data_IF_742645412039
#
_entry.id   IF_742645412039
#
_cell.length_a   1.000
_cell.length_b   1.000
_cell.length_c   1.000
_cell.angle_alpha   90.00
_cell.angle_beta   90.00
_cell.angle_gamma   90.00
#
_symmetry.space_group_name_H-M   'P 1'
#
loop_
_entity.id
_entity.type
_entity.pdbx_description
1 polymer ?
#
# COMPACT_ATOMS: atom_id res chain seq x y z
N UNK A 1 15.84 -24.96 11.81
CA UNK A 1 14.62 -24.97 10.95
C UNK A 1 13.96 -25.05 12.83
N UNK A 2 13.72 -23.98 13.02
CA UNK A 2 12.83 -23.90 14.51
C UNK A 2 11.76 -24.63 14.50
N UNK A 3 10.97 -25.45 13.77
CA UNK A 3 9.63 -26.05 13.29
C UNK A 3 8.31 -24.96 13.41
N UNK A 4 8.76 -23.89 13.44
CA UNK A 4 7.98 -22.44 14.00
C UNK A 4 7.51 -21.98 12.29
N UNK A 5 5.84 -21.95 12.17
CA UNK A 5 5.24 -21.21 10.63
C UNK A 5 5.58 -19.91 11.26
N UNK A 6 6.08 -19.33 10.13
CA UNK A 6 6.26 -17.79 9.80
C UNK A 6 4.98 -17.36 8.72
N UNK A 7 4.21 -16.19 9.19
CA UNK A 7 3.32 -15.44 8.61
C UNK A 7 3.82 -13.92 8.48
N UNK A 8 3.92 -13.70 7.29
CA UNK A 8 4.45 -11.95 6.55
C UNK A 8 2.95 -11.34 5.86
N UNK A 9 3.41 -10.00 6.77
CA UNK A 9 2.36 -9.16 5.82
C UNK A 9 2.41 -8.83 4.06
N UNK A 10 1.61 -9.00 3.24
CA UNK A 10 2.02 -9.08 1.86
C UNK A 10 1.39 -8.02 1.38
N UNK A 11 0.77 -8.11 1.61
CA UNK A 11 -0.70 -6.61 1.24
C UNK A 11 -0.96 -5.99 2.10
N UNK A 12 -1.46 -4.44 1.75
CA UNK A 12 -2.28 -3.21 2.16
C UNK A 12 -1.55 -2.14 2.95
N UNK A 13 -2.64 -1.67 3.87
CA UNK A 13 -1.89 -0.80 4.92
C UNK A 13 -0.48 -1.27 5.50
N UNK A 14 0.07 0.24 5.78
CA UNK A 14 1.83 0.35 6.30
C UNK A 14 1.59 0.96 7.77
N UNK A 15 1.74 0.44 8.69
CA UNK A 15 2.06 1.43 10.18
C UNK A 15 3.32 2.35 9.51
N UNK A 16 3.25 3.50 10.49
CA UNK A 16 4.14 4.18 10.19
C UNK A 16 5.63 3.94 11.36
N UNK A 17 4.83 3.30 12.49
CA UNK A 17 5.46 3.11 13.63
C UNK A 17 6.03 1.37 13.54
N UNK A 18 6.77 0.90 13.96
CA UNK A 18 6.87 -0.70 14.50
C UNK A 18 5.60 -0.92 15.11
N UNK A 19 5.50 -2.24 15.16
CA UNK A 19 3.76 -2.51 15.38
C UNK A 19 4.57 -2.81 17.17
N UNK A 20 3.18 -2.44 17.64
CA UNK A 20 3.02 -2.22 19.41
C UNK A 20 4.10 -1.31 20.21
N UNK A 21 4.88 -0.33 19.36
CA UNK A 21 5.68 0.56 20.15
C UNK A 21 4.56 1.89 19.92
N UNK A 22 3.80 2.38 19.05
CA UNK A 22 3.31 3.80 18.56
C UNK A 22 2.34 3.92 20.40
N UNK A 23 2.79 5.07 20.62
CA UNK A 23 1.74 5.50 21.71
C UNK A 23 0.80 7.13 21.17
N UNK A 24 0.89 7.36 19.78
CA UNK A 24 0.75 8.44 19.62
C UNK A 24 -1.33 8.77 19.47
N UNK A 25 -1.60 7.72 19.28
CA UNK A 25 -3.14 7.64 18.97
C UNK A 25 -3.71 7.30 20.92
N UNK A 26 -3.01 6.52 21.46
CA UNK A 26 -3.36 6.78 23.18
C UNK A 26 -3.10 8.20 23.07
N UNK A 27 -1.86 8.95 23.26
CA UNK A 27 -1.68 10.11 23.95
C UNK A 27 -2.86 11.56 22.90
N UNK A 28 -3.14 11.33 21.86
CA UNK A 28 -3.96 12.27 21.54
C UNK A 28 -5.70 11.95 21.69
N UNK A 29 -5.72 10.70 22.07
CA UNK A 29 -7.24 10.54 21.66
C UNK A 29 -7.95 9.51 22.38
N UNK A 30 -7.09 9.29 23.55
CA UNK A 30 -6.93 8.02 24.71
C UNK A 30 -7.09 6.75 23.53
N UNK A 31 -6.34 6.74 22.27
CA UNK A 31 -7.10 5.49 21.69
C UNK A 31 -6.02 4.47 21.56
N UNK A 32 -5.86 3.47 21.95
CA UNK A 32 -5.09 2.42 21.96
C UNK A 32 -4.60 1.86 20.65
N UNK A 33 -3.98 1.79 19.91
CA UNK A 33 -3.16 1.29 18.68
C UNK A 33 -3.21 -0.40 19.17
N UNK A 34 -2.27 -0.79 20.13
CA UNK A 34 -2.37 -2.30 20.62
C UNK A 34 -3.17 -2.98 21.51
N UNK A 35 -4.66 -2.28 21.35
CA UNK A 35 -6.14 -2.89 21.69
C UNK A 35 -6.63 -2.93 20.38
N UNK A 36 -6.26 -2.61 19.21
CA UNK A 36 -6.92 -2.86 17.76
C UNK A 36 -7.85 -1.50 18.25
N UNK A 37 -7.43 -0.12 18.62
CA UNK A 37 -8.16 0.70 18.55
C UNK A 37 -7.72 2.26 18.13
N UNK A 38 -6.41 2.18 17.34
CA UNK A 38 -5.88 3.24 16.45
C UNK A 38 -6.35 4.09 15.55
N UNK A 39 -6.48 5.28 16.20
CA UNK A 39 -7.37 6.31 15.25
C UNK A 39 -6.75 6.56 14.55
N UNK A 40 -5.40 5.97 13.87
CA UNK A 40 -4.73 6.76 13.04
C UNK A 40 -3.97 8.04 12.67
N UNK A 41 -4.06 8.28 13.34
CA UNK A 41 -3.41 10.03 13.86
C UNK A 41 -2.22 10.35 12.65
N UNK A 42 -1.49 9.73 12.13
CA UNK A 42 -0.49 9.57 11.49
C UNK A 42 -1.01 9.99 10.15
N UNK A 43 -2.46 9.84 9.56
CA UNK A 43 -2.96 9.91 8.63
C UNK A 43 -3.77 11.17 8.25
N UNK A 44 -3.52 11.87 9.61
CA UNK A 44 -3.91 13.68 9.51
C UNK A 44 -2.85 14.13 8.89
N UNK A 45 -2.85 15.16 8.25
CA UNK A 45 -2.32 16.56 7.94
C UNK A 45 -1.26 16.80 9.32
N UNK A 46 0.03 17.18 8.88
CA UNK A 46 1.14 17.68 10.29
C UNK A 46 1.71 18.73 9.42
N UNK A 47 2.55 19.49 10.28
CA UNK A 47 3.14 20.80 10.01
C UNK A 47 4.83 20.58 10.69
N UNK A 48 5.69 20.09 10.10
CA UNK A 48 7.28 19.81 10.77
C UNK A 48 7.57 21.68 10.20
N UNK A 49 8.13 22.18 11.76
CA UNK A 49 8.77 23.33 11.94
C UNK A 49 10.01 22.98 12.21
N UNK A 50 10.90 23.99 11.34
CA UNK A 50 12.62 23.87 11.74
C UNK A 50 12.98 25.37 11.63
N UNK A 51 13.66 25.62 12.54
CA UNK A 51 14.79 27.41 12.11
C UNK A 51 14.56 27.95 10.90
N UNK A 52 14.98 26.92 9.96
CA UNK A 52 14.79 26.97 8.78
C UNK A 52 13.87 26.48 7.44
N UNK A 53 13.30 25.35 8.12
CA UNK A 53 12.13 24.50 6.99
C UNK A 53 10.61 24.66 7.58
N UNK A 54 10.08 24.93 6.56
CA UNK A 54 8.40 24.24 7.50
C UNK A 54 7.98 23.67 6.57
N UNK A 55 7.33 22.29 6.63
CA UNK A 55 6.77 21.26 5.52
C UNK A 55 5.02 20.62 6.13
N UNK A 56 4.12 20.99 5.42
CA UNK A 56 2.79 20.58 5.69
C UNK A 56 2.69 19.36 4.65
N UNK A 57 1.49 18.44 5.66
CA UNK A 57 0.79 17.26 4.62
C UNK A 57 0.57 16.35 5.26
N UNK A 58 0.96 15.31 4.61
CA UNK A 58 0.38 14.17 5.27
C UNK A 58 1.87 13.33 5.40
N UNK A 59 2.57 14.12 6.13
CA UNK A 59 4.07 13.64 6.51
C UNK A 59 4.53 12.28 6.95
N UNK A 60 3.42 12.06 7.67
CA UNK A 60 2.80 10.52 8.99
C UNK A 60 2.75 8.98 7.98
N UNK A 61 2.26 9.48 6.36
CA UNK A 61 1.19 8.24 6.07
C UNK A 61 1.83 7.73 5.10
N UNK A 62 2.33 6.26 5.42
CA UNK A 62 2.82 5.58 4.20
C UNK A 62 2.22 5.17 2.81
N UNK A 63 2.20 4.96 1.75
CA UNK A 63 1.87 3.55 1.14
C UNK A 63 1.42 2.87 1.60
N UNK A 64 0.06 2.17 0.62
CA UNK A 64 0.33 0.54 0.98
C UNK A 64 1.16 -0.34 0.12
N UNK A 65 1.49 -1.71 0.95
CA UNK A 65 2.18 -2.17 0.31
C UNK A 65 1.85 -3.61 -0.41
N UNK A 66 2.27 -3.60 -1.33
CA UNK A 66 2.09 -4.60 -2.27
C UNK A 66 3.57 -5.03 -2.72
N UNK A 67 3.70 -6.37 -2.53
CA UNK A 67 4.78 -7.54 -2.33
C UNK A 67 4.61 -8.48 -3.65
N UNK A 68 3.75 -8.30 -4.76
CA UNK A 68 3.58 -9.09 -5.55
C UNK A 68 5.23 -9.60 -6.49
N UNK A 69 5.78 -8.61 -6.42
CA UNK A 69 7.25 -8.18 -7.66
C UNK A 69 8.32 -9.21 -6.72
N UNK A 70 7.98 -9.34 -5.15
CA UNK A 70 8.79 -9.91 -4.28
C UNK A 70 8.64 -11.35 -3.78
N UNK A 71 7.32 -11.57 -4.53
CA UNK A 71 6.94 -12.96 -4.18
C UNK A 71 7.41 -14.28 -3.70
N UNK A 72 8.24 -14.10 -5.10
CA UNK A 72 9.09 -15.10 -5.26
C UNK A 72 10.54 -15.65 -4.23
N UNK A 73 11.02 -14.35 -3.66
CA UNK A 73 11.79 -14.20 -2.50
C UNK A 73 11.11 -14.50 -1.36
N UNK A 74 10.30 -13.93 -0.93
CA UNK A 74 9.23 -14.68 0.39
C UNK A 74 8.86 -16.31 0.71
N UNK A 75 8.50 -16.67 -1.02
CA UNK A 75 8.49 -18.20 -1.04
C UNK A 75 9.68 -18.86 -0.54
N UNK A 76 10.82 -18.85 -1.33
CA UNK A 76 12.24 -18.92 -1.23
C UNK A 76 12.50 -18.63 -0.19
N UNK A 77 12.53 -17.67 0.87
CA UNK A 77 12.83 -17.78 2.08
C UNK A 77 12.04 -18.64 2.73
N UNK A 78 10.84 -19.33 2.54
CA UNK A 78 10.59 -20.15 3.73
C UNK A 78 9.59 -19.87 4.59
N UNK A 79 8.80 -18.77 3.87
CA UNK A 79 7.00 -18.19 4.50
C UNK A 79 6.08 -18.70 4.00
N UNK A 80 5.39 -19.77 5.31
CA UNK A 80 4.99 -20.03 5.36
C UNK A 80 3.04 -19.81 5.27
N UNK A 81 2.58 -18.35 5.48
CA UNK A 81 1.27 -17.63 5.34
C UNK A 81 1.72 -16.07 4.50
N UNK A 82 0.73 -15.96 3.67
CA UNK A 82 1.04 -14.38 3.21
C UNK A 82 -0.27 -13.63 3.44
N UNK A 83 -0.03 -12.78 4.47
CA UNK A 83 -1.39 -11.90 5.40
C UNK A 83 -1.42 -10.72 4.34
N UNK A 84 -2.93 -10.86 4.22
CA UNK A 84 -3.24 -9.08 3.15
C UNK A 84 -4.35 -8.34 4.41
N UNK A 85 -3.71 -7.07 4.97
CA UNK A 85 -4.50 -6.54 5.86
C UNK A 85 -5.30 -5.68 5.05
N UNK A 86 -6.84 -6.06 5.50
CA UNK A 86 -7.36 -5.12 4.39
C UNK A 86 -8.96 -5.32 5.60
N UNK A 87 -9.06 -5.29 6.69
CA UNK A 87 -10.16 -5.13 8.18
C UNK A 87 -11.51 -4.23 7.47
N UNK A 88 -10.93 -3.01 7.07
CA UNK A 88 -11.63 -1.92 6.97
C UNK A 88 -11.95 -1.71 5.50
N UNK A 89 -11.64 -2.69 4.37
CA UNK A 89 -12.23 -2.81 3.06
C UNK A 89 -13.32 -3.54 2.58
N UNK A 90 -13.66 -3.29 1.36
CA UNK A 90 -14.68 -3.82 1.07
C UNK A 90 -14.25 -5.27 0.79
N UNK A 91 -15.52 -6.01 -0.05
CA UNK A 91 -15.62 -7.52 -0.11
C UNK A 91 -14.37 -7.79 -1.71
N UNK A 92 -14.61 -6.82 -2.50
CA UNK A 92 -14.02 -6.50 -3.64
C UNK A 92 -12.73 -6.67 -3.78
N UNK A 93 -12.07 -5.97 -2.32
CA UNK A 93 -10.38 -5.24 -2.00
C UNK A 93 -10.36 -6.91 -1.75
N UNK A 94 -10.83 -8.09 -0.74
CA UNK A 94 -10.10 -9.11 -0.25
C UNK A 94 -10.49 -10.27 -1.58
N UNK A 95 -11.53 -9.88 -2.22
CA UNK A 95 -11.56 -11.12 -3.08
C UNK A 95 -10.31 -10.95 -4.76
N UNK A 96 -9.99 -9.96 -4.70
CA UNK A 96 -9.39 -9.80 -6.25
C UNK A 96 -7.77 -9.64 -5.43
N UNK A 97 -7.42 -8.82 -4.19
CA UNK A 97 -6.57 -9.36 -3.67
C UNK A 97 -5.71 -10.38 -3.29
N UNK A 98 -6.58 -11.54 -2.65
CA UNK A 98 -6.48 -12.69 -2.50
C UNK A 98 -6.24 -13.44 -4.23
N UNK A 99 -6.96 -13.36 -5.09
CA UNK A 99 -6.59 -14.06 -5.99
C UNK A 99 -5.75 -13.86 -7.17
N UNK A 100 -5.22 -12.72 -6.63
CA UNK A 100 -3.96 -12.11 -7.32
C UNK A 100 -2.68 -12.71 -6.99
N UNK A 101 -2.72 -12.76 -5.33
CA UNK A 101 -1.47 -13.59 -4.70
C UNK A 101 -1.77 -14.81 -4.81
N UNK A 102 -3.10 -15.36 -5.19
CA UNK A 102 -2.91 -17.58 -5.29
C UNK A 102 -2.50 -17.30 -6.70
N UNK A 103 -2.63 -16.26 -8.11
CA UNK A 103 -2.45 -16.37 -9.44
C UNK A 103 -1.13 -16.71 -9.34
N UNK A 104 -0.29 -15.30 -8.28
CA UNK A 104 0.86 -15.33 -8.74
C UNK A 104 1.94 -16.30 -7.90
N UNK A 105 1.10 -16.76 -6.56
CA UNK A 105 2.06 -17.59 -6.04
C UNK A 105 2.05 -18.93 -6.90
N UNK A 106 1.55 -19.49 -7.48
CA UNK A 106 0.65 -20.68 -8.37
C UNK A 106 1.68 -20.60 -9.69
N UNK A 107 1.69 -19.35 -10.42
CA UNK A 107 2.65 -19.23 -11.50
C UNK A 107 4.33 -19.44 -10.63
N UNK A 108 4.65 -19.26 -10.02
CA UNK A 108 6.10 -19.07 -9.45
C UNK A 108 6.37 -20.74 -9.21
N UNK A 109 5.44 -21.77 -8.17
CA UNK A 109 5.40 -22.76 -7.82
C UNK A 109 5.18 -23.71 -9.08
N UNK A 110 4.67 -23.25 -9.86
CA UNK A 110 4.51 -24.45 -11.56
C UNK A 110 6.05 -23.58 -12.49
N UNK A 111 5.83 -22.68 -12.65
CA UNK A 111 6.96 -22.40 -13.51
C UNK A 111 8.73 -21.76 -13.32
N UNK A 112 8.55 -21.37 -11.35
CA UNK A 112 9.81 -21.49 -10.95
C UNK A 112 10.25 -19.75 -11.24
N UNK A 113 11.43 -19.14 -10.88
CA UNK A 113 12.05 -17.96 -10.77
C UNK A 113 11.94 -17.52 -11.86
N UNK A 114 12.54 -17.89 -13.24
CA UNK A 114 12.70 -17.62 -14.85
C UNK A 114 11.29 -17.39 -15.67
N UNK A 115 10.20 -17.73 -15.07
CA UNK A 115 8.61 -17.30 -15.91
C UNK A 115 8.23 -16.63 -15.47
N UNK A 116 8.53 -15.89 -14.04
CA UNK A 116 7.90 -15.44 -12.61
C UNK A 116 7.68 -13.82 -13.05
N UNK A 117 6.89 -13.51 -13.48
CA UNK A 117 7.01 -11.90 -13.76
C UNK A 117 5.14 -11.54 -13.98
N UNK A 118 5.21 -10.25 -13.03
CA UNK A 118 3.72 -9.55 -12.68
C UNK A 118 3.27 -8.57 -14.24
N UNK A 119 2.22 -9.21 -14.18
CA UNK A 119 1.36 -8.14 -15.19
C UNK A 119 1.48 -7.05 -14.86
N UNK A 120 1.32 -5.61 -15.82
CA UNK A 120 0.80 -4.52 -15.16
C UNK A 120 -0.35 -4.13 -15.49
N UNK A 121 -1.03 -4.85 -15.70
CA UNK A 121 -2.80 -4.56 -15.77
C UNK A 121 -3.19 -5.15 -14.55
N UNK A 122 -2.76 -5.99 -14.02
CA UNK A 122 -2.78 -7.15 -12.50
C UNK A 122 -2.62 -6.15 -11.70
N UNK A 123 -1.02 -5.07 -11.86
CA UNK A 123 -0.96 -4.04 -10.75
C UNK A 123 -1.70 -2.81 -10.51
N UNK A 124 -2.46 -2.62 -12.24
CA UNK A 124 -3.43 -1.57 -12.05
C UNK A 124 -4.52 -1.49 -11.57
N UNK A 125 -4.86 -3.03 -11.74
CA UNK A 125 -5.83 -3.49 -11.26
C UNK A 125 -6.23 -3.27 -9.52
N UNK A 126 -5.24 -3.52 -8.76
CA UNK A 126 -5.09 -3.32 -7.53
C UNK A 126 -5.07 -1.76 -6.81
N UNK A 127 -3.89 -0.94 -7.67
CA UNK A 127 -4.33 0.56 -7.90
C UNK A 127 -5.40 1.11 -7.83
N UNK A 128 -6.47 0.99 -8.74
CA UNK A 128 -7.43 1.17 -8.94
C UNK A 128 -8.58 0.73 -7.84
N UNK A 129 -8.36 -0.98 -7.29
CA UNK A 129 -8.97 -1.01 -6.06
C UNK A 129 -8.77 -0.67 -4.73
N UNK A 130 -7.66 -0.34 -4.46
CA UNK A 130 -6.99 0.96 -3.04
C UNK A 130 -5.90 0.63 -3.50
N UNK A 131 -5.42 2.07 -3.73
CA UNK A 131 -3.84 2.66 -3.38
C UNK A 131 -3.55 3.67 -2.33
N UNK A 132 -2.90 4.29 -1.99
CA UNK A 132 -2.29 5.58 -1.01
C UNK A 132 -1.49 6.23 -1.43
N UNK A 133 -1.91 6.64 -2.76
CA UNK A 133 -0.51 7.25 -3.70
C UNK A 133 0.53 6.26 -3.89
N UNK A 134 0.08 5.28 -4.68
CA UNK A 134 0.91 3.87 -5.30
C UNK A 134 0.99 3.14 -4.18
N UNK A 135 2.18 2.01 -3.99
CA UNK A 135 2.48 1.00 -4.14
C UNK A 135 3.99 1.48 -3.00
N UNK A 136 4.46 0.29 -2.40
CA UNK A 136 5.72 0.14 -1.48
C UNK A 136 6.35 -1.33 -1.31
N UNK A 137 7.32 -1.62 -1.48
CA UNK A 137 7.69 -2.70 -1.07
C UNK A 137 8.31 -2.66 0.21
N UNK A 138 7.95 -1.94 1.47
CA UNK A 138 8.16 -1.78 2.21
C UNK A 138 9.60 -2.07 2.64
N UNK A 139 10.02 -2.44 3.78
CA UNK A 139 11.41 -3.00 4.28
C UNK A 139 12.22 -4.08 3.79
N UNK A 140 11.67 -4.76 2.75
CA UNK A 140 11.83 -5.95 2.35
C UNK A 140 13.40 -6.31 1.59
N UNK A 141 14.13 -5.01 1.34
CA UNK A 141 14.64 -5.33 0.81
C UNK A 141 16.22 -3.90 1.16
N UNK A 142 15.36 -3.21 1.94
CA UNK A 142 16.08 -1.80 2.21
C UNK A 142 15.45 -0.60 2.98
N UNK A 143 16.28 0.13 3.58
CA UNK A 143 15.64 0.96 4.54
C UNK A 143 15.25 2.08 3.75
N UNK A 144 13.81 2.26 3.45
CA UNK A 144 12.71 2.68 3.08
C UNK A 144 12.78 4.37 3.84
N UNK A 145 12.70 5.06 3.21
CA UNK A 145 12.46 6.69 3.81
C UNK A 145 11.29 7.56 3.33
N UNK A 146 11.70 8.91 2.57
CA UNK A 146 10.73 9.49 2.13
C UNK A 146 9.39 8.95 1.19
N UNK A 147 9.97 8.26 0.38
CA UNK A 147 9.67 7.35 -0.62
C UNK A 147 8.82 6.57 -0.76
N UNK A 148 8.64 6.26 0.97
CA UNK A 148 7.20 5.28 1.23
C UNK A 148 6.15 6.18 1.51
N UNK A 149 6.37 7.45 1.99
CA UNK A 149 5.34 8.33 2.04
C UNK A 149 4.58 8.83 1.66
N UNK A 150 3.21 8.43 1.56
CA UNK A 150 1.90 9.24 0.47
C UNK A 150 1.52 11.04 1.28
N UNK A 151 2.40 11.43 1.02
CA UNK A 151 2.90 13.37 1.49
C UNK A 151 0.74 14.01 0.88
N UNK A 152 0.82 13.32 -0.16
CA UNK A 152 -0.85 13.88 -0.71
C UNK A 152 -2.03 13.87 -0.21
N UNK A 153 -2.05 12.35 -0.14
CA UNK A 153 -3.18 11.90 0.50
C UNK A 153 -3.40 10.94 1.02
N UNK A 154 -3.60 10.90 2.35
CA UNK A 154 -4.02 9.76 3.12
C UNK A 154 -4.60 8.32 3.11
N UNK A 155 -5.79 8.87 1.90
CA UNK A 155 -6.88 7.83 1.57
C UNK A 155 -6.58 7.04 0.07
N UNK A 156 -7.84 6.31 -0.71
CA UNK A 156 -7.55 6.19 -1.75
C UNK A 156 -7.70 7.05 -3.36
N UNK A 157 -6.02 6.61 -3.76
CA UNK A 157 -5.59 7.88 -4.68
C UNK A 157 -6.17 7.23 -6.27
N UNK A 158 -6.85 6.18 -6.34
CA UNK A 158 -7.13 5.45 -7.72
C UNK A 158 -6.35 5.37 -8.60
N UNK A 159 -6.17 5.67 -10.10
CA UNK A 159 -5.31 5.73 -11.04
C UNK A 159 -5.25 7.12 -11.91
N UNK A 160 -3.95 7.41 -12.20
CA UNK A 160 -4.87 8.42 -13.36
C UNK A 160 -4.76 7.68 -14.72
N UNK A 161 -6.04 8.55 -14.83
CA UNK A 161 -6.38 7.92 -16.39
C UNK A 161 -6.63 8.64 -17.41
N UNK A 162 -5.85 10.54 -16.80
CA UNK A 162 -5.39 11.28 -18.06
C UNK A 162 -5.95 12.53 -17.26
N UNK A 163 -5.81 13.90 -18.05
CA UNK A 163 -5.71 15.37 -18.46
C UNK A 163 -7.13 15.69 -18.40
N UNK A 164 -7.66 16.88 -17.42
CA UNK A 164 -8.89 17.25 -17.40
C UNK A 164 -8.97 18.63 -18.12
N UNK A 165 -9.78 18.88 -18.83
CA UNK A 165 -9.99 20.63 -19.21
C UNK A 165 -10.98 21.33 -19.53
N UNK A 166 -11.47 22.71 -18.48
CA UNK A 166 -12.53 22.73 -19.25
C UNK A 166 -12.71 23.81 -20.45
N UNK A 167 -13.12 23.53 -21.44
CA UNK A 167 -13.60 23.92 -22.53
C UNK A 167 -14.28 25.70 -22.42
N UNK A 168 -14.48 26.35 -23.46
CA UNK A 168 -14.66 27.75 -23.59
C UNK A 168 -16.57 27.66 -23.27
N UNK A 169 -16.86 26.79 -23.72
CA UNK A 169 -18.41 26.34 -23.09
C UNK A 169 -18.94 25.51 -21.59
N UNK A 170 -17.64 25.66 -21.49
CA UNK A 170 -17.66 25.28 -19.48
C UNK A 170 -18.19 23.80 -19.51
N UNK A 171 -17.97 22.55 -20.55
CA UNK A 171 -17.85 21.67 -20.53
C UNK A 171 -16.52 20.78 -20.38
N UNK A 172 -16.52 19.34 -18.96
CA UNK A 172 -14.92 19.09 -19.28
C UNK A 172 -14.75 17.86 -20.38
N UNK A 173 -13.65 18.53 -21.01
CA UNK A 173 -13.14 17.51 -21.74
C UNK A 173 -11.50 16.74 -20.99
N UNK A 174 -11.49 15.47 -21.12
CA UNK A 174 -10.57 14.77 -20.82
C UNK A 174 -10.02 14.19 -21.86
N UNK A 175 -8.46 14.62 -22.03
CA UNK A 175 -7.14 13.81 -22.63
C UNK A 175 -7.13 12.27 -22.06
N UNK A 176 -7.53 10.83 -22.54
CA UNK A 176 -7.00 9.87 -21.40
C UNK A 176 -5.81 9.72 -22.06
N UNK A 177 -5.04 9.16 -20.94
CA UNK A 177 -3.61 8.81 -21.15
C UNK A 177 -3.64 7.54 -21.95
N UNK A 178 -4.81 6.44 -21.72
CA UNK A 178 -4.98 5.60 -22.81
C UNK A 178 -6.59 5.22 -23.23
N UNK A 179 -6.48 4.01 -23.89
CA UNK A 179 -7.65 4.07 -24.15
C UNK A 179 -8.47 2.82 -22.72
N UNK A 180 -9.88 4.07 -22.60
CA UNK A 180 -10.54 3.75 -21.35
C UNK A 180 -11.50 2.53 -22.29
N UNK A 181 -11.35 1.40 -21.58
CA UNK A 181 -12.49 0.09 -21.91
C UNK A 181 -13.66 0.56 -21.90
#
# INVERSE_FOLDING_TARGET
QTGVEIETFVHGALCYCYSGQCLMSSMIGGRSGNRGRCAQPCRLPWTFRSDSREKSGYLLSPKDLCSLQLLPDLIDAGVDSLKIEGRMKKPEYAALTAYLYRKYTDLYLTGGREHYHVDQADLEQLMDLYNRGGFTDGYFYRHNGQEMMSVKRPNHSGLNIGQGRINRRGEMEIQPMKALG
#
